data_IF_528578134998
#
_entry.id   IF_528578134998
#
_cell.length_a   1.000
_cell.length_b   1.000
_cell.length_c   1.000
_cell.angle_alpha   90.00
_cell.angle_beta   90.00
_cell.angle_gamma   90.00
#
_symmetry.space_group_name_H-M   'P 1'
#
loop_
_entity.id
_entity.type
_entity.pdbx_description
1 polymer ?
#
# COMPACT_ATOMS: atom_id res chain seq x y z
N UNK A 1 -15.99 -2.43 18.89
CA UNK A 1 -15.33 -3.54 18.15
C UNK A 1 -15.35 -3.51 16.59
N UNK A 2 -14.59 -4.01 16.16
CA UNK A 2 -14.39 -3.99 14.32
C UNK A 2 -15.30 -4.82 13.97
N UNK A 3 -15.70 -3.84 12.99
CA UNK A 3 -16.72 -4.01 11.68
C UNK A 3 -15.91 -5.20 11.13
N UNK A 4 -16.71 -5.89 10.22
CA UNK A 4 -16.43 -6.69 9.14
C UNK A 4 -15.48 -6.31 8.06
N UNK A 5 -15.91 -4.98 7.56
CA UNK A 5 -15.01 -4.60 6.70
C UNK A 5 -13.44 -4.46 6.84
N UNK A 6 -13.34 -3.61 8.64
CA UNK A 6 -12.31 -3.22 8.65
C UNK A 6 -11.70 -4.81 8.69
N UNK A 7 -11.76 -5.70 9.30
CA UNK A 7 -11.23 -6.87 9.17
C UNK A 7 -11.04 -7.11 7.59
N UNK A 8 -11.73 -7.24 6.94
CA UNK A 8 -10.67 -7.49 5.73
C UNK A 8 -9.73 -6.89 4.98
N UNK A 9 -10.04 -5.48 5.17
CA UNK A 9 -9.12 -4.66 4.65
C UNK A 9 -7.74 -5.00 5.48
N UNK A 10 -7.58 -4.92 6.90
CA UNK A 10 -6.99 -5.07 7.70
C UNK A 10 -5.87 -6.59 7.55
N UNK A 11 -6.79 -7.55 7.26
CA UNK A 11 -5.89 -8.94 6.34
C UNK A 11 -5.39 -8.44 5.42
N UNK A 12 -6.12 -7.83 4.36
CA UNK A 12 -5.35 -7.74 2.94
C UNK A 12 -4.24 -7.02 2.66
N UNK A 13 -4.18 -5.49 3.57
CA UNK A 13 -2.97 -4.83 4.26
C UNK A 13 -1.95 -5.63 4.65
N UNK A 14 -2.27 -6.39 5.70
CA UNK A 14 -1.19 -7.31 6.44
C UNK A 14 -0.73 -7.76 5.76
N UNK A 15 -0.96 -8.88 4.59
CA UNK A 15 -0.72 -9.41 3.29
C UNK A 15 0.16 -9.10 2.76
N UNK A 16 -0.41 -7.59 2.00
CA UNK A 16 0.50 -6.60 0.88
C UNK A 16 1.71 -6.76 1.76
N UNK A 17 1.96 -6.10 2.67
CA UNK A 17 2.62 -5.79 3.63
C UNK A 17 3.90 -7.14 3.98
N UNK A 18 3.63 -7.98 4.36
CA UNK A 18 4.32 -9.19 4.36
C UNK A 18 4.56 -9.67 3.23
N UNK A 19 4.22 -9.42 2.04
CA UNK A 19 4.45 -9.99 0.94
C UNK A 19 5.97 -8.92 0.03
N UNK A 20 5.67 -7.93 0.69
CA UNK A 20 6.36 -6.60 0.45
C UNK A 20 7.52 -6.56 1.35
N UNK A 21 7.50 -7.21 2.88
CA UNK A 21 8.68 -7.43 3.41
C UNK A 21 9.82 -8.45 2.77
N UNK A 22 8.98 -9.36 2.35
CA UNK A 22 9.30 -10.97 1.91
C UNK A 22 9.74 -10.94 0.60
N UNK A 23 9.95 -9.66 0.05
CA UNK A 23 10.13 -9.88 -1.49
C UNK A 23 9.25 -10.71 -1.93
N UNK A 24 8.00 -11.01 -2.01
CA UNK A 24 7.12 -12.35 -2.78
C UNK A 24 6.33 -11.67 -3.32
N UNK A 25 7.79 -11.57 -5.08
CA UNK A 25 6.68 -10.98 -6.39
C UNK A 25 5.57 -11.90 -6.52
N UNK A 26 5.39 -13.28 -6.56
CA UNK A 26 4.22 -13.93 -7.16
C UNK A 26 3.16 -13.58 -6.29
N UNK A 27 3.26 -13.53 -4.94
CA UNK A 27 2.24 -13.01 -3.79
C UNK A 27 1.94 -11.72 -4.13
N UNK A 28 3.13 -10.80 -4.78
CA UNK A 28 2.51 -8.93 -5.03
C UNK A 28 1.53 -9.17 -5.97
N UNK A 29 1.85 -9.87 -6.84
CA UNK A 29 1.72 -9.81 -8.53
C UNK A 29 -0.12 -10.27 -8.21
N UNK A 30 -0.35 -11.18 -7.15
CA UNK A 30 -1.56 -11.54 -6.89
C UNK A 30 -2.69 -10.76 -6.50
N UNK A 31 -2.24 -10.12 -5.24
CA UNK A 31 -2.76 -9.04 -4.78
C UNK A 31 -3.10 -7.92 -5.88
N UNK A 32 -2.20 -7.09 -6.58
CA UNK A 32 -2.57 -6.09 -7.36
C UNK A 32 -3.51 -6.64 -8.41
N UNK A 33 -4.63 -5.54 -8.95
CA UNK A 33 -5.17 -5.72 -10.13
C UNK A 33 -4.44 -5.78 -10.95
N UNK A 34 -4.93 -6.19 -12.48
CA UNK A 34 -3.89 -6.02 -14.04
C UNK A 34 -4.07 -4.29 -14.17
N UNK A 35 -5.39 -3.28 -13.79
CA UNK A 35 -5.42 -1.77 -13.95
C UNK A 35 -4.69 -1.61 -12.46
N UNK A 36 -3.85 -1.93 -12.00
CA UNK A 36 -3.52 -1.49 -10.79
C UNK A 36 -2.44 -0.09 -11.08
N UNK A 37 -2.78 0.84 -10.53
CA UNK A 37 -2.15 2.33 -10.46
C UNK A 37 -1.69 2.91 -8.90
N UNK A 38 -0.11 2.49 -8.96
CA UNK A 38 0.05 3.49 -7.56
C UNK A 38 0.27 5.15 -7.88
N UNK A 39 -0.46 6.26 -7.17
CA UNK A 39 -0.10 7.46 -7.59
C UNK A 39 0.54 7.85 -6.00
N UNK A 40 1.48 9.08 -6.14
CA UNK A 40 2.13 9.74 -5.02
C UNK A 40 2.54 10.74 -5.93
N UNK A 41 3.17 11.24 -4.60
CA UNK A 41 4.04 12.67 -4.58
C UNK A 41 5.51 12.15 -4.49
N UNK A 42 6.44 13.06 -5.09
CA UNK A 42 7.94 12.79 -4.80
C UNK A 42 8.33 14.61 -5.01
N UNK A 43 9.20 15.02 -4.35
CA UNK A 43 10.15 16.18 -4.69
C UNK A 43 10.25 17.19 -6.20
N UNK A 44 10.07 15.93 -6.80
CA UNK A 44 10.21 16.80 -8.54
C UNK A 44 8.49 16.73 -8.83
N UNK A 45 7.48 16.06 -7.93
CA UNK A 45 6.51 16.29 -8.53
C UNK A 45 5.87 14.66 -8.39
N UNK A 46 4.39 15.03 -8.72
CA UNK A 46 3.35 13.73 -9.18
C UNK A 46 4.14 12.54 -9.53
N UNK A 47 3.73 11.54 -9.18
CA UNK A 47 4.14 10.56 -10.39
C UNK A 47 2.73 9.24 -10.06
N UNK A 48 3.11 8.61 -11.23
CA UNK A 48 1.51 7.73 -11.08
C UNK A 48 2.88 6.38 -11.96
N UNK A 49 2.48 5.01 -11.26
CA UNK A 49 2.77 3.67 -11.64
C UNK A 49 1.95 2.88 -11.94
N UNK A 50 2.22 2.38 -12.90
CA UNK A 50 0.56 0.96 -13.60
C UNK A 50 1.67 -0.07 -12.79
N UNK A 51 1.14 -1.15 -12.94
CA UNK A 51 1.05 -2.41 -12.57
C UNK A 51 2.76 -3.20 -12.55
N UNK A 52 3.10 -3.21 -13.78
CA UNK A 52 4.14 -3.34 -14.29
C UNK A 52 5.61 -2.65 -13.76
N UNK A 53 5.29 -1.23 -13.73
CA UNK A 53 6.61 -0.32 -13.50
C UNK A 53 6.55 -0.49 -12.03
N UNK A 54 5.23 -0.56 -11.44
CA UNK A 54 5.33 -0.53 -9.63
C UNK A 54 6.10 -2.28 -9.07
N UNK A 55 5.62 -3.00 -9.45
CA UNK A 55 6.33 -4.21 -9.33
C UNK A 55 7.69 -4.83 -9.59
N UNK A 56 8.46 -3.99 -11.23
CA UNK A 56 9.85 -3.90 -11.09
C UNK A 56 10.64 -2.44 -10.04
N UNK A 57 9.50 -1.93 -9.76
CA UNK A 57 10.33 -1.08 -8.83
C UNK A 57 10.62 -1.34 -7.16
N UNK A 58 9.15 -2.58 -7.03
CA UNK A 58 9.62 -2.59 -5.63
C UNK A 58 10.76 -3.95 -5.31
N UNK A 59 10.81 -4.64 -6.73
CA UNK A 59 11.80 -5.30 -6.87
C UNK A 59 13.38 -4.92 -6.47
N UNK A 60 13.45 -3.80 -6.45
CA UNK A 60 15.01 -3.04 -6.61
C UNK A 60 14.94 -2.31 -5.06
N UNK A 61 13.98 -2.58 -4.33
CA UNK A 61 14.03 -2.08 -2.32
C UNK A 61 13.72 -3.24 -1.98
N UNK A 62 14.37 -3.08 -1.09
CA UNK A 62 14.60 -3.84 0.23
C UNK A 62 14.10 -3.39 1.44
N UNK A 63 12.44 -3.74 1.73
CA UNK A 63 11.56 -3.53 2.76
C UNK A 63 11.58 -3.76 3.91
N UNK A 64 12.48 -3.17 5.06
CA UNK A 64 12.92 -3.61 6.11
C UNK A 64 11.44 -3.95 7.38
N UNK A 65 10.93 -2.78 7.18
CA UNK A 65 9.62 -2.67 7.74
C UNK A 65 8.76 -1.88 7.78
N UNK A 66 6.92 -2.21 8.15
CA UNK A 66 6.21 -1.33 7.50
C UNK A 66 5.07 -1.55 8.53
N UNK A 67 4.97 -0.28 9.71
CA UNK A 67 4.24 -0.80 10.53
C UNK A 67 2.29 0.02 10.01
N UNK A 68 1.64 -0.64 10.23
CA UNK A 68 0.16 0.15 9.44
C UNK A 68 -1.10 0.05 10.62
N UNK A 69 -1.36 1.21 10.53
CA UNK A 69 -2.75 1.35 11.27
C UNK A 69 -4.18 1.88 10.46
N UNK A 70 -5.06 0.83 10.34
CA UNK A 70 -6.38 1.48 9.37
C UNK A 70 -7.04 2.53 10.00
N UNK A 71 -6.81 3.56 9.46
CA UNK A 71 -8.00 4.83 10.29
C UNK A 71 -9.33 4.65 9.76
N UNK A 72 -9.49 4.03 8.64
CA UNK A 72 -11.10 3.93 7.70
C UNK A 72 -10.88 2.54 6.93
N UNK A 73 -12.37 2.44 6.73
CA UNK A 73 -12.50 1.28 6.01
C UNK A 73 -14.21 1.24 5.94
N UNK A 74 -14.37 1.03 4.55
CA UNK A 74 -15.92 1.67 3.99
C UNK A 74 -15.82 0.43 2.48
N UNK A 75 -17.19 0.00 2.86
CA UNK A 75 -17.26 -1.14 1.42
C UNK A 75 -18.83 -0.47 1.01
N UNK A 76 -18.59 -0.79 -0.71
CA UNK A 76 -19.17 -0.47 -1.69
C UNK A 76 -19.70 -1.45 -2.76
N UNK A 77 -20.59 -2.69 -2.39
CA UNK A 77 -20.85 -3.70 -3.30
C UNK A 77 -19.52 -4.55 -3.13
N UNK A 78 -18.92 -4.65 -4.16
CA UNK A 78 -17.44 -5.60 -4.74
C UNK A 78 -16.39 -4.48 -4.52
N UNK A 79 -16.38 -3.70 -3.62
CA UNK A 79 -15.20 -2.80 -3.19
C UNK A 79 -14.85 -2.17 -1.97
N UNK A 80 -13.58 -1.97 -1.59
CA UNK A 80 -13.99 -1.40 -0.24
C UNK A 80 -13.07 0.00 -0.20
N UNK A 81 -12.73 0.44 0.53
CA UNK A 81 -11.91 1.87 0.10
C UNK A 81 -11.53 1.80 2.02
N UNK A 82 -9.87 1.73 1.45
CA UNK A 82 -9.40 1.87 3.01
C UNK A 82 -8.28 3.85 3.20
N UNK A 83 -8.36 3.88 4.59
CA UNK A 83 -7.24 4.41 4.77
C UNK A 83 -6.40 4.52 5.27
N UNK A 84 -5.04 4.18 5.30
CA UNK A 84 -4.18 3.35 6.30
C UNK A 84 -2.69 4.93 6.61
N UNK A 85 -2.67 4.47 7.74
CA UNK A 85 -1.16 5.48 8.05
C UNK A 85 -0.37 4.32 8.50
N UNK A 86 0.74 4.57 7.67
CA UNK A 86 2.23 3.60 7.31
C UNK A 86 3.82 4.60 7.62
N UNK A 87 4.21 3.84 8.56
CA UNK A 87 5.38 3.95 9.07
C UNK A 87 6.39 2.90 7.67
N UNK A 88 7.47 3.17 6.87
CA UNK A 88 8.14 2.34 5.81
C UNK A 88 9.53 2.54 6.70
N UNK A 89 10.13 1.42 6.50
CA UNK A 89 11.61 1.51 6.22
C UNK A 89 12.30 0.77 5.37
N UNK A 90 12.99 0.88 4.83
CA UNK A 90 13.21 0.41 3.24
C UNK A 90 15.06 0.62 2.89
N UNK A 91 15.28 0.06 2.29
CA UNK A 91 17.12 -0.16 1.65
C UNK A 91 17.17 0.39 0.25
N UNK A 92 17.32 1.49 -0.54
CA UNK A 92 17.06 1.59 -1.68
C UNK A 92 18.82 2.11 -1.61
N UNK A 93 19.81 1.81 -3.21
CA UNK A 93 21.02 1.67 -3.48
C UNK A 93 21.69 2.40 -2.33
N UNK A 94 21.77 1.79 -1.32
CA UNK A 94 22.58 1.36 -0.35
C UNK A 94 21.71 2.37 1.16
N UNK A 95 20.87 3.27 1.01
CA UNK A 95 20.41 4.24 1.72
C UNK A 95 19.41 3.52 2.35
N UNK A 96 18.90 4.02 3.70
CA UNK A 96 18.33 3.58 4.58
C UNK A 96 17.33 4.84 4.51
N UNK A 97 15.70 4.84 4.00
CA UNK A 97 14.98 5.56 3.79
C UNK A 97 13.90 5.29 4.83
N UNK A 98 12.91 6.14 5.47
CA UNK A 98 11.85 5.97 6.54
C UNK A 98 11.31 7.10 6.66
N UNK A 99 9.82 7.02 6.01
CA UNK A 99 8.70 7.77 5.99
C UNK A 99 7.47 7.53 6.86
N UNK A 100 6.79 8.60 7.06
CA UNK A 100 5.08 7.81 7.34
C UNK A 100 4.56 8.45 6.30
N UNK A 101 3.25 7.82 5.82
CA UNK A 101 2.62 8.16 4.61
C UNK A 101 1.24 7.88 5.04
N UNK A 102 0.35 8.49 4.05
CA UNK A 102 -0.86 8.29 4.43
C UNK A 102 -1.13 7.31 2.86
N UNK A 103 -2.17 6.54 3.16
CA UNK A 103 -2.45 5.98 2.23
C UNK A 103 -3.89 5.57 1.88
N UNK A 104 -4.75 5.97 0.50
CA UNK A 104 -6.00 5.25 0.20
C UNK A 104 -5.80 4.00 -0.40
N UNK A 105 -6.27 3.39 0.09
CA UNK A 105 -5.88 1.94 -1.03
C UNK A 105 -7.83 1.21 -1.48
N UNK A 106 -7.53 1.28 -2.24
CA UNK A 106 -9.13 0.99 -2.75
C UNK A 106 -8.91 -0.27 -3.80
N UNK A 107 -9.85 -1.82 -3.12
CA UNK A 107 -9.76 -2.76 -3.14
C UNK A 107 -11.31 -3.53 -4.10
N UNK A 108 -10.89 -4.13 -5.28
CA UNK A 108 -12.31 -4.59 -6.30
C UNK A 108 -12.15 -6.32 -5.53
N UNK A 109 -13.18 -6.83 -5.43
CA UNK A 109 -13.74 -7.98 -5.60
C UNK A 109 -13.86 -8.91 -7.08
N UNK A 110 -12.84 -9.71 -7.64
CA UNK A 110 -13.52 -10.06 -8.83
C UNK A 110 -12.97 -11.27 -8.85
N UNK A 111 -13.15 -12.07 -9.84
CA UNK A 111 -12.57 -13.86 -10.05
C UNK A 111 -12.28 -14.13 -8.40
N UNK A 112 -13.57 -14.25 -7.58
CA UNK A 112 -13.24 -14.70 -6.54
C UNK A 112 -11.97 -14.22 -5.49
N UNK A 113 -11.55 -13.20 -5.86
CA UNK A 113 -10.48 -12.65 -4.74
C UNK A 113 -10.52 -11.26 -5.36
N UNK A 114 -9.93 -11.07 -3.77
CA UNK A 114 -9.57 -9.47 -3.48
C UNK A 114 -8.51 -8.60 -4.18
N UNK A 115 -8.27 -7.71 -4.56
CA UNK A 115 -7.00 -7.58 -5.48
C UNK A 115 -7.05 -5.41 -5.33
N UNK A 116 -6.36 -4.73 -5.39
CA UNK A 116 -5.65 -3.54 -4.64
C UNK A 116 -6.07 -3.21 -6.11
N UNK A 117 -6.69 -2.19 -6.51
CA UNK A 117 -6.56 -1.60 -8.07
C UNK A 117 -6.35 0.19 -7.98
N UNK A 118 -5.97 0.57 -6.98
CA UNK A 118 -5.62 2.14 -6.55
C UNK A 118 -4.90 2.10 -5.51
N UNK A 119 -3.86 2.65 -5.20
CA UNK A 119 -3.11 2.98 -4.01
C UNK A 119 -2.74 4.32 -3.98
N UNK A 120 -3.26 5.04 -3.18
CA UNK A 120 -2.67 6.70 -3.39
C UNK A 120 -1.83 7.05 -2.07
N UNK A 121 -0.62 7.47 -2.16
CA UNK A 121 0.45 7.64 -1.31
C UNK A 121 0.78 9.17 -0.94
N UNK A 122 0.35 9.49 0.18
CA UNK A 122 0.61 11.26 0.50
C UNK A 122 1.94 10.93 1.12
N UNK A 123 3.24 11.91 0.93
CA UNK A 123 4.15 11.50 2.23
C UNK A 123 3.72 12.75 3.67
N UNK A 124 4.59 12.44 4.76
CA UNK A 124 4.23 13.59 5.57
C UNK A 124 5.45 14.48 5.09
N UNK A 125 4.91 15.80 4.97
CA UNK A 125 6.36 16.79 4.85
C UNK A 125 7.07 16.79 5.68
N UNK A 126 6.92 17.04 7.24
CA UNK A 126 8.00 16.75 8.56
C UNK A 126 7.99 15.96 8.82
N UNK A 127 8.15 14.37 7.71
CA UNK A 127 8.39 13.18 8.66
C UNK A 127 7.42 12.95 9.87
N UNK A 128 6.72 13.24 9.94
CA UNK A 128 6.17 13.07 11.12
C UNK A 128 4.87 12.08 11.28
N UNK A 129 4.63 10.68 12.05
CA UNK A 129 3.38 9.30 11.86
C UNK A 129 2.26 10.06 12.75
N UNK A 130 2.33 10.94 13.67
CA UNK A 130 1.04 10.90 13.90
C UNK A 130 0.11 12.12 13.65
N UNK A 131 -0.90 11.45 13.69
CA UNK A 131 -2.14 12.45 12.71
C UNK A 131 -1.91 13.83 13.89
N UNK A 132 -2.09 15.35 13.27
CA UNK A 132 -2.06 16.64 13.62
C UNK A 132 -3.93 16.23 14.64
#
# INVERSE_FOLDING_TARGET
MADKNSEIIEALERDWRDALCSKDVERMSALVHPDFILIGMRSTGPFMMHRNEWLDAIQKRDVESIELEIADAKAFDKMLVGTVYAKWRLRYLGRVIEDCVVLTDVWVFEDDRWQAIRRHSTPSPSGGCTPA
#
